data_IF_711497698658
#
_entry.id   IF_711497698658
#
_cell.length_a   1.000
_cell.length_b   1.000
_cell.length_c   1.000
_cell.angle_alpha   90.00
_cell.angle_beta   90.00
_cell.angle_gamma   90.00
#
_symmetry.space_group_name_H-M   'P 1'
#
loop_
_entity.id
_entity.type
_entity.pdbx_description
1 polymer ?
#
# COMPACT_ATOMS: atom_id res chain seq x y z
N UNK A 1 -21.81 -13.50 10.06
CA UNK A 1 -20.26 -13.42 10.13
C UNK A 1 -20.28 -12.17 8.91
N UNK A 2 -20.66 -11.39 8.83
CA UNK A 2 -20.08 -9.90 7.76
C UNK A 2 -18.97 -10.18 6.81
N UNK A 3 -18.93 -10.53 5.26
CA UNK A 3 -17.78 -10.13 4.63
C UNK A 3 -16.94 -9.41 4.93
N UNK A 4 -17.44 -8.03 5.58
CA UNK A 4 -16.59 -6.82 5.63
C UNK A 4 -15.99 -6.96 6.98
N UNK A 5 -15.96 -8.04 8.14
CA UNK A 5 -15.21 -8.09 9.18
C UNK A 5 -14.13 -9.25 8.72
N UNK A 6 -14.24 -10.26 7.55
CA UNK A 6 -13.29 -11.28 7.21
C UNK A 6 -12.46 -10.01 6.15
N UNK A 7 -13.09 -9.18 5.81
CA UNK A 7 -12.23 -8.12 4.70
C UNK A 7 -11.15 -7.37 6.05
N UNK A 8 -10.97 -6.76 7.38
CA UNK A 8 -10.23 -6.23 8.29
C UNK A 8 -9.71 -6.71 9.13
N UNK A 9 -9.43 -8.65 9.02
CA UNK A 9 -8.53 -9.89 9.01
C UNK A 9 -7.60 -10.06 8.29
N UNK A 10 -8.08 -9.45 7.45
CA UNK A 10 -6.78 -9.89 6.19
C UNK A 10 -5.51 -8.83 6.09
N UNK A 11 -6.20 -7.69 6.38
CA UNK A 11 -5.30 -6.27 6.26
C UNK A 11 -4.15 -6.16 7.17
N UNK A 12 -3.29 -6.29 6.94
CA UNK A 12 -2.11 -6.27 7.90
C UNK A 12 -1.35 -5.10 7.95
N UNK A 13 -1.26 -3.84 6.63
CA UNK A 13 -0.91 -2.43 7.04
C UNK A 13 -1.89 -1.94 5.92
N UNK A 14 -1.99 -0.49 6.41
CA UNK A 14 -2.27 0.11 5.61
C UNK A 14 -1.78 1.35 5.81
N UNK A 15 -0.96 2.33 4.05
CA UNK A 15 -0.60 2.90 3.95
C UNK A 15 -1.63 4.46 3.70
N UNK A 16 -1.61 5.50 3.74
CA UNK A 16 -2.67 6.21 2.99
C UNK A 16 -1.74 7.49 2.50
N UNK A 17 -1.86 7.83 1.09
CA UNK A 17 -1.34 9.09 0.77
C UNK A 17 -1.87 10.52 1.04
N UNK A 18 -1.62 11.73 1.19
CA UNK A 18 -2.64 12.79 1.23
C UNK A 18 -1.56 13.85 1.37
N UNK A 19 -1.75 15.30 0.51
CA UNK A 19 -1.30 16.22 -0.35
C UNK A 19 -0.02 15.62 -0.57
N UNK A 20 0.22 14.30 -0.90
CA UNK A 20 1.79 13.99 -1.30
C UNK A 20 2.72 12.98 0.05
N UNK A 21 2.23 13.27 1.33
CA UNK A 21 2.46 12.63 2.28
C UNK A 21 2.16 11.12 2.70
N UNK A 22 3.05 10.50 3.05
CA UNK A 22 2.92 9.12 3.18
C UNK A 22 2.87 8.80 4.43
N UNK A 23 1.39 8.36 4.84
CA UNK A 23 1.29 7.80 6.36
C UNK A 23 1.15 6.24 6.57
N UNK A 24 1.50 6.35 7.91
CA UNK A 24 0.94 4.67 7.74
C UNK A 24 -0.02 4.60 9.07
N UNK A 25 -1.33 4.08 8.61
CA UNK A 25 -2.22 4.08 9.30
C UNK A 25 -2.97 3.04 10.00
N UNK A 26 -2.27 1.61 9.37
CA UNK A 26 -2.96 0.44 10.27
C UNK A 26 -1.25 -0.28 9.88
N UNK A 27 -1.21 -0.94 11.16
CA UNK A 27 0.14 -1.87 10.86
C UNK A 27 1.25 -1.54 10.86
N UNK A 28 2.47 -2.35 11.07
CA UNK A 28 3.43 -2.07 9.91
C UNK A 28 4.04 -2.24 8.72
N UNK A 29 4.32 -1.64 7.74
CA UNK A 29 5.27 -2.18 6.62
C UNK A 29 6.85 -1.41 7.21
N UNK A 30 7.83 -2.34 6.35
CA UNK A 30 9.02 -2.32 6.49
C UNK A 30 9.41 -0.64 6.07
N UNK A 31 10.12 -0.44 6.36
CA UNK A 31 10.49 0.92 6.03
C UNK A 31 11.29 1.24 5.22
N UNK A 32 11.98 0.41 4.24
CA UNK A 32 12.37 0.19 2.84
C UNK A 32 11.04 0.40 1.47
N UNK A 33 10.33 -0.36 2.23
CA UNK A 33 9.13 -0.54 1.13
C UNK A 33 8.32 0.96 1.29
N UNK A 34 8.30 1.84 2.74
CA UNK A 34 7.94 3.15 3.52
C UNK A 34 8.92 4.15 1.92
N UNK A 35 9.67 3.76 2.02
CA UNK A 35 10.91 5.04 1.51
C UNK A 35 10.36 4.43 -0.33
N UNK A 36 10.37 3.89 -0.67
CA UNK A 36 9.82 2.77 -2.15
C UNK A 36 8.41 4.14 -2.21
N UNK A 37 8.09 3.67 -1.62
CA UNK A 37 6.22 4.43 -1.60
C UNK A 37 6.40 5.88 -1.87
N UNK A 38 7.14 6.33 -0.77
CA UNK A 38 7.52 8.10 -0.86
C UNK A 38 7.90 8.24 -2.37
N UNK A 39 9.22 7.59 -2.86
CA UNK A 39 10.35 7.82 -4.42
C UNK A 39 8.90 7.43 -5.46
N UNK A 40 8.30 6.90 -5.11
CA UNK A 40 6.92 6.27 -6.30
C UNK A 40 6.55 7.62 -6.24
N UNK A 41 5.83 7.78 -5.30
CA UNK A 41 4.93 9.37 -5.28
C UNK A 41 5.13 10.21 -5.77
N UNK A 42 6.61 10.59 -5.71
CA UNK A 42 7.38 11.93 -5.65
C UNK A 42 7.40 12.03 -7.51
N UNK A 43 7.91 10.25 -7.70
CA UNK A 43 7.94 10.42 -9.51
C UNK A 43 7.02 10.52 -9.89
N UNK A 44 5.68 10.46 -9.61
CA UNK A 44 4.81 10.16 -10.42
C UNK A 44 3.16 11.66 -10.20
N UNK A 45 3.72 12.28 -9.10
CA UNK A 45 3.32 13.24 -8.40
C UNK A 45 1.55 12.81 -7.94
N UNK A 46 1.86 11.75 -7.54
CA UNK A 46 0.56 10.94 -6.68
C UNK A 46 0.42 11.68 -5.80
N UNK A 47 -0.65 12.59 -5.04
CA UNK A 47 -1.06 13.33 -4.39
C UNK A 47 -2.13 12.90 -3.46
N UNK A 48 -2.99 11.85 -3.69
CA UNK A 48 -3.73 10.79 -2.83
C UNK A 48 -4.00 9.36 -2.89
N UNK A 49 -3.95 8.56 -2.23
CA UNK A 49 -3.48 7.17 -2.11
C UNK A 49 -4.28 6.19 -1.39
N UNK A 50 -4.54 5.21 -1.33
CA UNK A 50 -4.29 4.13 -0.13
C UNK A 50 -3.46 2.67 -1.14
N UNK A 51 -2.62 2.36 -0.21
CA UNK A 51 -2.14 0.95 -0.19
C UNK A 51 -2.23 0.18 0.50
N UNK A 52 -2.77 -0.95 1.08
CA UNK A 52 -3.17 -1.82 1.37
C UNK A 52 -2.46 -3.17 1.77
N UNK A 53 -1.49 -3.84 2.41
CA UNK A 53 -1.10 -5.41 2.75
C UNK A 53 -2.25 -6.09 3.11
N UNK A 54 -2.51 -7.06 1.88
CA UNK A 54 -3.30 -8.22 2.32
C UNK A 54 -2.87 -8.98 2.61
N UNK A 55 -3.00 -10.03 3.89
CA UNK A 55 -2.35 -11.64 4.35
C UNK A 55 -3.74 -12.48 3.21
N UNK A 56 -2.98 -13.45 2.13
CA UNK A 56 -3.48 -14.21 1.56
C UNK A 56 -2.97 -15.43 2.00
N UNK A 57 -3.24 -16.72 3.20
CA UNK A 57 -2.32 -17.42 3.56
C UNK A 57 -1.04 -17.30 4.07
N UNK A 58 0.01 -17.60 3.54
CA UNK A 58 1.24 -17.50 4.57
C UNK A 58 1.84 -15.50 3.79
N UNK A 59 1.33 -15.69 2.70
CA UNK A 59 2.21 -13.86 2.33
C UNK A 59 1.22 -13.10 2.43
N UNK A 60 1.79 -11.66 2.13
CA UNK A 60 0.98 -10.70 2.33
C UNK A 60 1.21 -9.95 0.33
N UNK A 61 0.01 -10.01 -0.17
CA UNK A 61 -0.43 -9.04 -1.46
C UNK A 61 -0.69 -7.76 -0.87
N UNK A 62 -0.18 -6.73 -1.83
CA UNK A 62 -0.39 -5.59 -1.91
C UNK A 62 -1.38 -4.91 -3.13
N UNK A 63 -2.88 -4.17 -2.40
CA UNK A 63 -3.48 -3.67 -3.16
C UNK A 63 -3.75 -2.11 -2.87
N UNK A 64 -3.69 -1.68 -4.03
CA UNK A 64 -4.01 -0.22 -4.62
C UNK A 64 -5.30 0.60 -4.49
N UNK A 65 -5.54 1.92 -4.39
CA UNK A 65 -6.42 2.38 -4.91
C UNK A 65 -6.52 3.87 -4.41
N UNK A 66 -7.95 4.18 -3.90
CA UNK A 66 -8.04 6.13 -3.29
C UNK A 66 -7.24 7.08 -4.21
N UNK A 67 -7.28 7.07 -5.76
CA UNK A 67 -6.64 8.26 -6.54
C UNK A 67 -5.26 7.52 -6.86
N UNK A 68 -5.11 6.66 -7.11
CA UNK A 68 -3.73 5.82 -7.91
C UNK A 68 -4.01 4.76 -8.37
N UNK A 69 -3.65 5.31 -10.04
CA UNK A 69 -4.38 5.19 -11.10
C UNK A 69 -3.61 3.46 -11.29
N UNK A 70 -4.06 2.31 -12.36
CA UNK A 70 -4.32 1.16 -11.95
C UNK A 70 -2.82 1.17 -12.62
N UNK A 71 -1.98 2.42 -13.99
CA UNK A 71 -0.87 1.80 -14.19
C UNK A 71 0.57 1.89 -13.20
N UNK A 72 -0.39 2.68 -12.45
CA UNK A 72 1.09 2.76 -11.28
C UNK A 72 1.24 1.57 -10.42
N UNK A 73 -0.29 0.77 -10.00
CA UNK A 73 -0.59 0.57 -9.09
C UNK A 73 0.69 -0.72 -9.11
N UNK A 74 1.45 -1.44 -10.15
CA UNK A 74 2.64 -2.20 -10.49
C UNK A 74 3.76 -2.02 -9.33
N UNK A 75 4.36 -0.53 -9.38
CA UNK A 75 5.08 -0.15 -8.96
C UNK A 75 4.91 -0.79 -7.62
N UNK A 76 4.14 -0.44 -6.73
CA UNK A 76 3.71 -0.59 -5.50
C UNK A 76 4.06 -1.94 -5.10
N UNK A 77 3.76 -2.55 -5.85
CA UNK A 77 3.12 -4.28 -5.97
C UNK A 77 4.83 -4.30 -6.35
N UNK A 78 5.56 -4.29 -7.12
CA UNK A 78 6.93 -4.60 -7.06
C UNK A 78 7.80 -4.00 -6.15
N UNK A 79 7.79 -3.19 -5.96
CA UNK A 79 8.81 -2.52 -4.22
C UNK A 79 8.41 -3.49 -3.34
N UNK A 80 7.67 -3.71 -2.92
CA UNK A 80 6.93 -4.67 -1.76
C UNK A 80 7.52 -5.95 -2.09
N UNK A 81 8.11 -6.64 -3.41
CA UNK A 81 8.50 -8.04 -3.72
C UNK A 81 9.87 -7.92 -3.89
N UNK A 82 10.28 -6.89 -4.20
CA UNK A 82 11.81 -6.27 -4.22
C UNK A 82 12.05 -4.91 -3.97
N UNK A 83 12.56 -4.75 -2.35
CA UNK A 83 12.66 -3.51 -1.88
C UNK A 83 14.05 -3.34 -2.04
N UNK A 84 14.13 -1.94 -2.25
CA UNK A 84 15.65 -1.41 -2.91
C UNK A 84 16.15 -0.88 -1.30
#
# INVERSE_FOLDING_TARGET
MNALFRLLMGVKFVIKIEGGLVARVKGEAPEEYLKDVERICELWGIETGIIKGVGRGERIEVEVGGGIDKQHAMAFKNAWRNPL
#
